data_IF_942152676405
#
_entry.id   IF_942152676405
#
_cell.length_a   1.000
_cell.length_b   1.000
_cell.length_c   1.000
_cell.angle_alpha   90.00
_cell.angle_beta   90.00
_cell.angle_gamma   90.00
#
_symmetry.space_group_name_H-M   'P 1'
#
loop_
_entity.id
_entity.type
_entity.pdbx_description
1 polymer ?
#
# COMPACT_ATOMS: atom_id res chain seq x y z
N UNK A 1 5.29 10.47 18.02
CA UNK A 1 5.96 9.05 18.52
C UNK A 1 7.74 9.94 18.44
N UNK A 2 8.98 9.32 18.74
CA UNK A 2 9.76 9.45 18.66
C UNK A 2 10.15 9.11 17.27
N UNK A 3 11.08 9.60 16.40
CA UNK A 3 12.30 9.77 14.94
C UNK A 3 12.21 7.64 15.00
N UNK A 4 13.09 7.20 16.12
CA UNK A 4 13.37 5.54 16.05
C UNK A 4 12.50 5.08 16.27
N UNK A 5 11.26 5.37 17.11
CA UNK A 5 10.29 4.27 16.71
C UNK A 5 9.56 4.52 15.47
N UNK A 6 9.39 5.35 14.48
CA UNK A 6 8.19 5.62 13.52
C UNK A 6 9.89 4.53 12.75
N UNK A 7 10.86 4.38 12.50
CA UNK A 7 11.99 4.26 12.12
C UNK A 7 11.70 2.29 11.72
N UNK A 8 11.95 2.23 13.31
CA UNK A 8 11.16 0.72 13.98
C UNK A 8 10.25 0.10 13.26
N UNK A 9 9.05 0.97 13.60
CA UNK A 9 7.79 0.40 13.04
C UNK A 9 7.76 0.48 11.22
N UNK A 10 8.32 1.23 10.81
CA UNK A 10 8.57 1.35 9.09
C UNK A 10 9.23 0.00 8.92
N UNK A 11 10.34 -0.26 9.56
CA UNK A 11 11.32 -1.65 9.33
C UNK A 11 10.18 -2.76 9.22
N UNK A 12 9.47 -2.75 10.59
CA UNK A 12 8.54 -4.28 10.80
C UNK A 12 7.66 -4.12 10.15
N UNK A 13 6.58 -2.87 9.49
CA UNK A 13 6.01 -3.10 8.38
C UNK A 13 6.48 -3.67 7.11
N UNK A 14 7.53 -3.20 6.89
CA UNK A 14 8.42 -3.69 5.94
C UNK A 14 8.42 -4.77 5.63
N UNK A 15 9.38 -5.65 6.94
CA UNK A 15 10.04 -7.02 6.63
C UNK A 15 7.55 -7.50 6.45
N UNK A 16 7.62 -7.68 7.64
CA UNK A 16 5.68 -8.46 7.71
C UNK A 16 5.24 -8.28 6.30
N UNK A 17 5.29 -7.04 5.44
CA UNK A 17 4.53 -7.38 4.16
C UNK A 17 5.18 -8.12 3.56
N UNK A 18 7.17 -7.58 2.87
CA UNK A 18 7.28 -8.65 2.34
C UNK A 18 7.53 -10.28 2.63
N UNK A 19 6.97 -10.64 3.48
CA UNK A 19 7.37 -11.67 4.11
C UNK A 19 5.98 -12.53 3.62
N UNK A 20 4.82 -11.39 4.29
CA UNK A 20 3.20 -12.05 4.35
C UNK A 20 2.72 -12.01 2.45
N UNK A 21 3.25 -10.80 1.59
CA UNK A 21 3.27 -10.85 0.59
C UNK A 21 3.09 -11.80 -0.24
N UNK A 22 4.06 -12.74 -0.33
CA UNK A 22 4.51 -14.09 -1.00
C UNK A 22 3.50 -15.18 -0.35
N UNK A 23 2.67 -15.44 0.58
CA UNK A 23 1.85 -16.21 0.84
C UNK A 23 0.71 -15.86 0.83
N UNK A 24 0.34 -15.05 0.61
CA UNK A 24 -0.92 -14.13 0.77
C UNK A 24 -1.11 -13.50 -0.93
N UNK A 25 -1.08 -14.36 -1.78
CA UNK A 25 -1.60 -13.33 -3.29
C UNK A 25 -3.24 -14.37 -3.88
N UNK A 26 -4.19 -13.63 -4.72
CA UNK A 26 -4.74 -14.18 -5.43
C UNK A 26 -4.54 -14.01 -6.93
N UNK A 27 -4.23 -14.67 -7.18
CA UNK A 27 -3.98 -14.78 -9.27
C UNK A 27 -5.47 -14.54 -9.66
N UNK A 28 -5.87 -13.48 -10.38
CA UNK A 28 -6.55 -12.98 -11.30
C UNK A 28 -6.26 -12.91 -12.58
N UNK A 29 -6.15 -13.77 -13.35
CA UNK A 29 -5.42 -13.87 -14.93
C UNK A 29 -4.18 -13.43 -14.91
N UNK A 30 -3.96 -12.38 -15.57
CA UNK A 30 -2.23 -12.06 -15.81
C UNK A 30 -1.72 -11.49 -14.22
N UNK A 31 -3.00 -10.84 -13.62
CA UNK A 31 -1.77 -10.17 -12.29
C UNK A 31 -2.26 -11.09 -11.15
N UNK A 32 -1.25 -10.43 -10.17
CA UNK A 32 -1.35 -11.14 -8.69
C UNK A 32 -2.11 -9.80 -7.83
N UNK A 33 -3.19 -9.96 -6.98
CA UNK A 33 -3.20 -9.05 -6.13
C UNK A 33 -2.81 -9.79 -4.72
N UNK A 34 -2.26 -7.99 -4.22
CA UNK A 34 -1.37 -8.27 -2.61
C UNK A 34 -2.12 -7.65 -2.09
N UNK A 35 -3.18 -8.12 -1.14
CA UNK A 35 -3.67 -7.41 -0.33
C UNK A 35 -3.07 -7.22 1.04
N UNK A 36 -2.27 -7.71 1.16
CA UNK A 36 -1.35 -7.27 2.30
C UNK A 36 -0.31 -6.05 2.14
N UNK A 37 0.14 -5.76 0.75
CA UNK A 37 0.69 -4.70 0.43
C UNK A 37 -0.18 -3.86 0.54
N UNK A 38 -1.13 -3.26 -0.20
CA UNK A 38 -2.37 -2.21 -0.17
C UNK A 38 -2.78 -2.09 1.33
N UNK A 39 -3.03 -3.12 1.96
CA UNK A 39 -2.88 -2.79 4.10
C UNK A 39 -2.07 -1.84 4.37
N UNK A 40 -0.56 -2.54 4.25
CA UNK A 40 0.66 -1.99 4.68
C UNK A 40 0.75 -0.58 4.48
N UNK A 41 0.30 -0.41 3.13
CA UNK A 41 0.26 1.27 2.42
C UNK A 41 -0.47 2.05 3.36
N UNK A 42 -1.84 1.64 3.73
CA UNK A 42 -3.00 2.61 4.65
C UNK A 42 -2.31 2.53 5.73
N UNK A 43 -2.14 1.58 6.47
CA UNK A 43 -1.67 1.29 7.84
C UNK A 43 -0.75 2.04 8.21
N UNK A 44 0.75 2.01 7.21
CA UNK A 44 1.65 3.00 7.35
C UNK A 44 1.42 4.33 7.03
N UNK A 45 0.35 5.48 5.99
CA UNK A 45 -0.16 6.31 5.51
C UNK A 45 -0.77 6.73 7.70
N UNK A 46 -1.86 5.93 7.45
CA UNK A 46 -2.08 6.54 8.83
C UNK A 46 -1.39 6.40 10.29
N UNK A 47 -0.47 5.82 10.34
CA UNK A 47 0.28 5.29 12.13
C UNK A 47 2.18 6.56 11.34
N UNK A 48 2.19 6.43 10.34
CA UNK A 48 3.51 7.15 10.28
C UNK A 48 3.86 8.07 9.48
N UNK A 49 2.68 8.39 8.68
CA UNK A 49 2.68 9.66 7.61
C UNK A 49 3.40 9.73 6.63
N UNK A 50 3.12 10.45 5.39
CA UNK A 50 3.66 10.60 4.43
C UNK A 50 4.99 10.11 3.94
N UNK A 51 6.30 10.17 4.52
CA UNK A 51 7.27 9.97 4.15
C UNK A 51 8.16 8.75 4.85
N UNK A 52 7.55 8.23 5.61
CA UNK A 52 7.55 6.73 6.45
C UNK A 52 6.55 5.31 5.68
N UNK A 53 5.70 6.25 5.10
CA UNK A 53 4.46 5.41 4.22
C UNK A 53 5.48 4.87 3.10
N UNK A 54 5.69 6.15 2.42
CA UNK A 54 6.84 5.91 1.17
C UNK A 54 7.95 4.97 1.13
N UNK A 55 8.43 5.33 2.17
CA UNK A 55 9.35 4.39 2.83
C UNK A 55 9.75 2.91 2.71
N UNK A 56 8.49 2.90 3.33
CA UNK A 56 8.35 1.23 3.87
C UNK A 56 7.07 0.87 2.58
N UNK A 57 6.86 1.25 1.77
CA UNK A 57 6.19 1.32 0.03
C UNK A 57 7.70 0.84 -0.47
N UNK A 58 8.71 1.83 -0.75
CA UNK A 58 9.64 1.33 -1.11
C UNK A 58 10.17 -0.44 -1.07
N UNK A 59 10.58 0.00 0.58
CA UNK A 59 11.33 -1.01 1.22
C UNK A 59 10.60 -2.46 1.12
N UNK A 60 9.60 -2.26 1.12
CA UNK A 60 9.23 -3.50 0.84
C UNK A 60 8.97 -4.37 -0.53
N UNK A 61 8.88 -3.51 -1.74
CA UNK A 61 9.22 -3.48 -3.34
C UNK A 61 10.79 -3.55 -3.85
N UNK A 62 11.41 -3.27 -3.00
CA UNK A 62 12.64 -3.79 -3.00
C UNK A 62 13.11 -5.17 -2.48
N UNK A 63 12.70 -5.26 -1.22
CA UNK A 63 13.21 -6.36 -0.91
C UNK A 63 12.12 -8.00 -1.23
N UNK A 64 10.82 -7.14 -1.75
CA UNK A 64 10.37 -8.83 -3.11
C UNK A 64 10.73 -8.67 -4.10
N UNK A 65 11.24 -7.47 -4.73
CA UNK A 65 12.07 -7.43 -6.20
C UNK A 65 13.49 -8.53 -5.55
N UNK A 66 14.07 -8.25 -5.00
CA UNK A 66 15.56 -9.30 -4.78
C UNK A 66 15.21 -10.51 -4.46
N UNK A 67 14.56 -10.79 -3.50
CA UNK A 67 13.66 -12.08 -3.31
C UNK A 67 12.84 -12.40 -4.44
N UNK A 68 12.53 -12.08 -5.60
CA UNK A 68 12.05 -12.68 -6.72
C UNK A 68 10.67 -13.06 -6.75
N UNK A 69 10.36 -12.36 -5.70
CA UNK A 69 8.76 -12.20 -5.41
C UNK A 69 7.69 -11.18 -5.52
N UNK A 70 8.61 -10.29 -6.23
CA UNK A 70 7.75 -8.85 -6.46
C UNK A 70 8.31 -8.38 -8.29
N UNK A 71 7.80 -7.34 -8.53
CA UNK A 71 7.95 -7.12 -9.91
C UNK A 71 8.33 -5.49 -9.95
N UNK A 72 9.13 -5.40 -10.51
CA UNK A 72 9.22 -3.90 -11.38
C UNK A 72 8.16 -3.04 -11.18
N UNK A 73 6.94 -3.51 -11.54
CA UNK A 73 5.88 -2.55 -11.89
C UNK A 73 5.20 -2.43 -10.32
N UNK A 74 5.73 -2.88 -9.06
CA UNK A 74 5.16 -2.84 -7.90
C UNK A 74 5.82 -1.66 -7.14
N UNK A 75 7.15 -1.15 -7.95
CA UNK A 75 7.59 0.62 -6.90
C UNK A 75 6.54 1.72 -7.37
N UNK A 76 6.23 2.07 -8.90
CA UNK A 76 5.33 3.65 -8.75
C UNK A 76 4.13 3.12 -7.89
N UNK A 77 3.74 2.03 -8.07
CA UNK A 77 1.78 1.90 -7.75
C UNK A 77 2.12 1.56 -6.44
N UNK A 78 3.22 1.04 -5.46
CA UNK A 78 3.10 1.58 -4.00
C UNK A 78 3.04 2.32 -3.17
N UNK A 79 4.34 3.07 -3.99
CA UNK A 79 4.75 4.37 -3.67
C UNK A 79 3.83 5.40 -3.42
N UNK A 80 3.01 6.03 -5.04
CA UNK A 80 2.11 6.96 -5.22
C UNK A 80 1.04 6.29 -4.46
N UNK A 81 0.30 4.76 -4.16
CA UNK A 81 -0.47 4.64 -3.33
C UNK A 81 -0.88 5.03 -1.95
N UNK A 82 0.73 4.68 -1.03
CA UNK A 82 1.12 4.96 -0.12
C UNK A 82 1.05 6.26 0.04
N UNK A 83 1.50 7.44 -0.49
CA UNK A 83 1.79 8.91 -0.34
C UNK A 83 0.14 9.71 -0.50
N UNK A 84 -0.78 8.77 -1.43
CA UNK A 84 -1.58 9.86 -1.96
C UNK A 84 -2.72 9.11 -0.39
N UNK A 85 -2.65 7.97 0.15
CA UNK A 85 -2.95 7.76 1.19
C UNK A 85 -2.75 8.55 2.41
N UNK A 86 -1.51 8.59 2.83
CA UNK A 86 -1.11 9.69 3.64
C UNK A 86 -1.74 10.81 3.51
N UNK A 87 -1.49 11.55 2.17
CA UNK A 87 -1.51 12.96 2.07
C UNK A 87 -3.15 13.16 2.71
N UNK A 88 -4.10 12.23 1.95
CA UNK A 88 -6.08 12.55 2.19
C UNK A 88 -6.19 11.86 3.73
N UNK A 89 -5.28 10.87 4.24
CA UNK A 89 -5.64 10.58 5.64
C UNK A 89 -5.20 11.82 6.39
N UNK A 90 -3.88 12.42 6.09
CA UNK A 90 -3.56 13.73 6.95
C UNK A 90 -4.74 15.05 6.61
N UNK A 91 -5.25 14.94 5.52
CA UNK A 91 -6.16 16.59 5.32
C UNK A 91 -7.59 15.84 6.07
N UNK A 92 -7.52 14.66 5.70
CA UNK A 92 -9.65 14.71 6.31
C UNK A 92 -9.46 13.44 7.09
N UNK A 93 -8.63 13.13 8.28
CA UNK A 93 -8.33 11.97 9.43
C UNK A 93 -8.91 11.17 9.36
N UNK A 94 -9.67 10.40 8.16
CA UNK A 94 -10.46 9.39 7.94
C UNK A 94 -9.94 8.44 6.97
N UNK A 95 -9.87 7.44 7.86
CA UNK A 95 -9.88 5.80 7.23
C UNK A 95 -10.19 5.40 5.59
N UNK A 96 -11.46 6.14 5.56
CA UNK A 96 -11.92 5.47 4.32
C UNK A 96 -11.53 6.36 3.14
N UNK A 97 -10.93 7.69 3.77
CA UNK A 97 -9.95 8.51 2.24
C UNK A 97 -8.82 7.98 2.38
N UNK A 98 -8.00 7.32 3.31
CA UNK A 98 -7.03 6.75 2.93
C UNK A 98 -6.82 5.46 2.32
N UNK A 99 -8.05 4.72 2.15
CA UNK A 99 -8.29 3.53 1.61
C UNK A 99 -8.25 4.10 -0.08
N UNK A 100 -9.47 5.37 -0.40
CA UNK A 100 -9.64 5.91 -1.59
C UNK A 100 -8.10 6.45 -1.71
N UNK A 101 -7.17 6.98 -1.03
CA UNK A 101 -6.39 7.14 -1.84
C UNK A 101 -5.21 6.05 -2.23
N UNK A 102 -5.36 4.98 -1.35
CA UNK A 102 -4.76 4.09 -2.14
C UNK A 102 -5.43 3.37 -3.40
N UNK A 103 -6.15 3.70 -3.40
CA UNK A 103 -7.16 2.94 -4.78
C UNK A 103 -6.64 3.87 -6.04
N UNK A 104 -6.66 5.24 -5.68
CA UNK A 104 -6.33 6.18 -6.73
C UNK A 104 -5.39 6.27 -7.26
N UNK A 105 -4.24 6.36 -5.76
CA UNK A 105 -2.60 6.28 -6.11
C UNK A 105 -1.94 5.28 -6.69
N UNK A 106 -2.43 3.65 -5.98
CA UNK A 106 -1.87 2.84 -7.07
C UNK A 106 -2.39 1.68 -8.54
N UNK A 107 -4.18 2.38 -8.10
CA UNK A 107 -5.11 1.98 -9.26
C UNK A 107 -4.86 2.92 -10.87
N UNK A 108 -4.85 4.03 -10.39
CA UNK A 108 -4.60 5.08 -11.70
C UNK A 108 -3.22 5.33 -11.23
N UNK A 109 -2.75 6.42 -10.97
CA UNK A 109 -1.80 7.08 -10.70
C UNK A 109 -0.33 6.10 -11.05
N UNK A 110 -0.84 4.68 -9.87
CA UNK A 110 0.68 4.10 -10.09
C UNK A 110 0.47 3.24 -11.23
N UNK A 111 -0.52 2.65 -11.84
CA UNK A 111 -0.51 2.10 -13.17
C UNK A 111 -0.05 3.03 -14.47
N UNK A 112 0.00 4.75 -14.07
CA UNK A 112 -0.03 5.44 -15.23
C UNK A 112 1.69 5.52 -15.12
N UNK A 113 2.48 5.73 -14.12
CA UNK A 113 3.24 6.31 -13.71
C UNK A 113 4.14 4.53 -14.15
N UNK A 114 3.59 3.25 -14.25
CA UNK A 114 3.65 1.86 -14.48
C UNK A 114 4.09 1.99 -16.13
N UNK A 115 3.00 2.41 -16.56
CA UNK A 115 2.80 2.35 -17.80
C UNK A 115 4.23 1.93 -18.80
N UNK A 116 5.16 3.26 -19.08
CA UNK A 116 6.32 3.07 -19.38
C UNK A 116 7.24 2.52 -19.24
N UNK A 117 7.19 1.50 -18.46
CA UNK A 117 8.53 0.32 -17.70
C UNK A 117 7.54 -0.86 -18.63
N UNK A 118 6.27 -0.36 -18.57
CA UNK A 118 5.21 -1.81 -19.12
C UNK A 118 5.41 -1.79 -20.87
N UNK A 119 5.88 -0.55 -21.45
CA UNK A 119 5.63 -0.75 -22.64
C UNK A 119 7.32 -1.20 -22.62
N UNK A 120 8.46 -0.46 -22.03
CA UNK A 120 9.70 -0.90 -22.48
C UNK A 120 10.27 -2.79 -22.17
N UNK A 121 9.07 -3.29 -21.76
CA UNK A 121 9.50 -4.44 -21.03
C UNK A 121 8.72 -5.45 -21.68
N UNK A 122 7.79 -4.96 -21.64
CA UNK A 122 6.49 -6.12 -22.64
C UNK A 122 6.07 -5.61 -23.76
N UNK A 123 6.15 -4.44 -24.18
CA UNK A 123 5.36 -3.62 -25.45
C UNK A 123 4.22 -2.97 -24.89
N UNK A 124 3.32 -2.64 -26.01
CA UNK A 124 2.73 -1.46 -26.20
C UNK A 124 1.34 -2.34 -25.44
N UNK A 125 0.73 -2.90 -26.54
CA UNK A 125 -0.32 -3.63 -26.20
C UNK A 125 -0.69 -4.65 -25.03
N UNK A 126 0.44 -5.50 -24.28
CA UNK A 126 0.30 -6.02 -23.00
C UNK A 126 0.45 -5.32 -22.06
N UNK A 127 1.03 -3.55 -22.13
CA UNK A 127 0.71 -3.30 -20.99
C UNK A 127 -0.46 -1.88 -21.22
N UNK A 128 -1.09 -1.65 -22.09
CA UNK A 128 -2.40 -1.44 -21.72
C UNK A 128 -3.24 -1.86 -21.60
N UNK A 129 -3.34 -3.00 -22.16
CA UNK A 129 -4.51 -4.13 -22.35
C UNK A 129 -4.59 -5.30 -21.23
N UNK A 130 -3.33 -5.50 -20.83
CA UNK A 130 -2.89 -6.31 -19.32
C UNK A 130 -2.87 -5.50 -18.09
N UNK A 131 -1.76 -4.94 -18.22
CA UNK A 131 -0.94 -4.38 -17.06
C UNK A 131 -2.08 -3.56 -16.41
N UNK A 132 -2.21 -2.40 -17.15
CA UNK A 132 -3.47 -1.62 -16.78
C UNK A 132 -4.40 -1.84 -15.68
N UNK A 133 -5.41 -2.83 -16.36
CA UNK A 133 -6.66 -2.83 -15.88
C UNK A 133 -6.57 -3.99 -14.42
N UNK A 134 -5.18 -4.71 -14.65
CA UNK A 134 -4.55 -5.20 -13.78
C UNK A 134 -5.08 -5.23 -12.44
N UNK A 135 -3.60 -3.75 -12.56
CA UNK A 135 -3.57 -3.40 -11.91
C UNK A 135 -5.20 -2.29 -10.87
N UNK A 136 -5.69 -2.16 -11.84
CA UNK A 136 -6.88 -1.14 -11.37
C UNK A 136 -7.79 -2.05 -10.62
N UNK A 137 -8.14 -3.55 -10.74
CA UNK A 137 -8.41 -4.59 -10.40
C UNK A 137 -7.71 -5.06 -9.14
N UNK A 138 -6.70 -4.90 -9.22
CA UNK A 138 -6.02 -5.54 -7.53
C UNK A 138 -6.15 -4.30 -6.57
N UNK A 139 -6.31 -2.87 -7.12
CA UNK A 139 -5.62 -1.89 -6.17
C UNK A 139 -7.71 -1.40 -5.43
N UNK A 140 -8.19 -2.22 -6.41
CA UNK A 140 -9.70 -1.46 -5.51
C UNK A 140 -9.65 -3.06 -4.64
N UNK A 141 -9.85 -4.07 -5.32
CA UNK A 141 -9.79 -5.60 -4.22
C UNK A 141 -9.07 -5.21 -3.14
N UNK A 142 -7.70 -4.77 -3.31
CA UNK A 142 -6.83 -5.10 -2.10
C UNK A 142 -7.26 -3.82 -0.81
N UNK A 143 -7.99 -2.72 -1.80
CA UNK A 143 -8.13 -1.30 -0.47
C UNK A 143 -8.90 -2.20 -0.03
N UNK A 144 -10.30 -2.63 -0.65
CA UNK A 144 -11.55 -2.99 -0.06
C UNK A 144 -11.03 -3.56 1.42
N UNK A 145 -9.86 -5.00 0.83
CA UNK A 145 -9.40 -5.64 1.87
C UNK A 145 -8.59 -5.02 2.98
N UNK A 146 -7.57 -4.60 2.81
CA UNK A 146 -6.70 -3.48 3.37
C UNK A 146 -7.85 -2.40 4.36
N UNK A 147 -8.94 -2.17 3.65
CA UNK A 147 -9.57 -1.22 4.56
C UNK A 147 -10.86 -1.88 5.42
N UNK A 148 -11.00 -3.23 5.22
CA UNK A 148 -12.32 -3.91 5.81
C UNK A 148 -11.04 -4.38 7.09
N UNK A 149 -9.95 -4.90 6.93
CA UNK A 149 -8.75 -5.55 7.69
C UNK A 149 -8.29 -4.22 8.91
N UNK A 150 -8.60 -3.23 8.70
CA UNK A 150 -7.73 -2.18 9.17
C UNK A 150 -9.15 -1.79 10.33
N UNK A 151 -9.92 -1.52 9.29
CA UNK A 151 -11.38 -1.54 10.38
C UNK A 151 -11.65 -2.93 11.51
N UNK A 152 -11.27 -3.81 11.13
CA UNK A 152 -11.83 -4.76 12.24
C UNK A 152 -10.78 -4.71 13.17
N UNK A 153 -9.49 -4.73 12.76
CA UNK A 153 -7.78 -4.26 13.90
C UNK A 153 -8.48 -2.74 15.09
N UNK A 154 -9.03 -1.54 14.05
CA UNK A 154 -9.36 -0.37 14.65
C UNK A 154 -10.84 -0.84 15.84
N UNK A 155 -11.14 -1.65 15.74
CA UNK A 155 -12.52 -1.80 16.74
C UNK A 155 -12.14 -3.19 17.63
N UNK A 156 -11.02 -3.33 17.63
CA UNK A 156 -9.87 -4.26 18.39
C UNK A 156 -9.52 -3.59 19.50
N UNK A 157 -9.76 -3.12 21.04
CA UNK A 157 -9.18 -2.31 22.24
C UNK A 157 -7.60 -1.97 22.50
N UNK A 158 -6.60 -3.32 21.79
CA UNK A 158 -5.36 -3.04 21.95
C UNK A 158 -4.65 -2.41 20.66
N UNK A 159 -5.60 -2.36 19.74
CA UNK A 159 -4.92 -1.30 18.54
C UNK A 159 -5.36 -0.71 18.45
N UNK A 160 -6.83 -0.52 18.91
CA UNK A 160 -7.46 0.66 18.82
C UNK A 160 -6.77 2.04 19.42
N UNK A 161 -5.92 1.39 20.76
CA UNK A 161 -5.33 2.13 21.91
C UNK A 161 -3.85 3.04 21.02
N UNK A 162 -3.32 1.88 20.52
CA UNK A 162 -2.15 2.25 19.94
C UNK A 162 -2.37 2.96 18.37
N UNK A 163 -3.50 3.30 17.80
CA UNK A 163 -3.76 3.51 16.59
C UNK A 163 -4.31 5.10 16.93
N UNK A 164 -5.04 5.61 18.51
CA UNK A 164 -5.74 6.79 18.43
C UNK A 164 -4.65 7.10 19.36
N UNK A 165 -3.20 6.76 19.94
CA UNK A 165 -2.08 7.28 20.46
C UNK A 165 -1.05 7.72 19.67
N UNK A 166 -0.47 6.90 18.85
CA UNK A 166 0.33 6.83 17.64
C UNK A 166 -0.32 7.45 16.49
N UNK A 167 -1.71 7.61 16.26
CA UNK A 167 -1.87 8.82 15.34
C UNK A 167 -0.97 9.89 15.08
N UNK A 168 -1.13 10.72 14.57
CA UNK A 168 0.31 11.90 14.02
C UNK A 168 -0.80 13.25 15.34
N UNK A 169 -2.53 12.86 15.28
CA UNK A 169 -3.43 14.04 15.95
C UNK A 169 -4.01 12.89 17.14
N UNK A 170 -4.12 12.98 18.03
CA UNK A 170 -5.15 12.68 18.71
C UNK A 170 -6.56 12.80 18.36
N UNK A 171 -7.70 11.58 18.21
CA UNK A 171 -8.90 11.10 18.43
C UNK A 171 -9.68 10.74 17.25
N UNK A 172 -10.42 9.37 17.57
CA UNK A 172 -11.79 9.72 16.43
C UNK A 172 -11.84 8.88 15.72
N UNK A 173 -11.81 7.13 15.23
CA UNK A 173 -12.30 6.30 14.11
C UNK A 173 -13.85 6.79 14.35
#
# INVERSE_FOLDING_TARGET
MKKLNKMTLTALIAAITTLSSSLIYIPVGFAKIFPVQHFANVLSAVLLGPWYAVVQAFLSSLLRNILGTGSLFAFPGSMIGALLAAILYQKTKKLAFAAVGEVIGTGILGAMATYPIGVLLLGQEASLFGLVPAFAISSVTGAIMGYGLLKILAKNNALGGILHENSTHNRGL
#
